data_IF_885781811253
#
_entry.id   IF_885781811253
#
_cell.length_a   1.000
_cell.length_b   1.000
_cell.length_c   1.000
_cell.angle_alpha   90.00
_cell.angle_beta   90.00
_cell.angle_gamma   90.00
#
_symmetry.space_group_name_H-M   'P 1'
#
loop_
_entity.id
_entity.type
_entity.pdbx_description
1 polymer ?
#
# COMPACT_ATOMS: atom_id res chain seq x y z
N UNK A 1 -21.36 15.91 24.00
CA UNK A 1 -20.94 16.74 22.85
C UNK A 1 -19.42 15.64 22.59
N UNK A 2 -20.19 15.13 21.93
CA UNK A 2 -19.02 13.57 21.07
C UNK A 2 -18.01 14.81 20.36
N UNK A 3 -16.87 14.80 20.97
CA UNK A 3 -15.52 15.20 21.03
C UNK A 3 -15.49 14.19 19.65
N UNK A 4 -15.17 15.41 18.50
CA UNK A 4 -14.71 14.43 17.25
C UNK A 4 -13.41 14.78 17.16
N UNK A 5 -12.84 13.70 17.13
CA UNK A 5 -11.00 13.55 17.43
C UNK A 5 -10.41 13.93 16.38
N UNK A 6 -10.51 15.51 16.49
CA UNK A 6 -9.64 16.51 15.81
C UNK A 6 -8.76 17.32 16.27
N UNK A 7 -7.05 17.20 16.10
CA UNK A 7 -6.46 17.70 16.85
C UNK A 7 -5.93 18.73 15.76
N UNK A 8 -5.92 20.03 15.82
CA UNK A 8 -5.25 20.98 14.87
C UNK A 8 -4.09 21.03 15.10
N UNK A 9 -3.06 21.20 13.88
CA UNK A 9 -1.40 21.03 14.26
C UNK A 9 -1.21 22.33 13.32
N UNK A 10 -1.96 22.39 12.13
CA UNK A 10 -1.23 23.93 11.58
C UNK A 10 -2.94 24.28 11.34
N UNK A 11 -3.27 25.47 11.69
CA UNK A 11 -4.86 26.09 11.38
C UNK A 11 -4.87 26.35 9.89
N UNK A 12 -5.75 25.77 9.22
CA UNK A 12 -6.47 25.47 7.84
C UNK A 12 -5.32 24.72 7.06
N UNK A 13 -4.24 24.17 7.52
CA UNK A 13 -3.37 23.93 6.78
C UNK A 13 -3.22 21.66 6.86
N UNK A 14 -3.22 21.44 8.16
CA UNK A 14 -2.90 20.23 8.70
C UNK A 14 -3.31 19.68 10.26
N UNK A 15 -4.22 18.85 10.32
CA UNK A 15 -4.90 18.14 10.98
C UNK A 15 -4.62 16.53 11.55
N UNK A 16 -4.64 16.27 12.40
CA UNK A 16 -4.75 15.20 12.70
C UNK A 16 -6.77 14.50 12.84
N UNK A 17 -6.96 13.46 11.97
CA UNK A 17 -8.54 13.11 12.30
C UNK A 17 -8.25 11.56 12.06
N UNK A 18 -8.95 11.12 13.31
CA UNK A 18 -9.18 9.28 13.31
C UNK A 18 -10.08 9.72 12.44
N UNK A 19 -10.04 8.59 11.48
CA UNK A 19 -10.84 7.49 10.59
C UNK A 19 -10.34 6.15 10.20
N UNK A 20 -11.37 5.12 10.42
CA UNK A 20 -11.58 3.91 10.01
C UNK A 20 -11.32 3.83 8.27
N UNK A 21 -10.93 3.63 8.09
CA UNK A 21 -10.11 2.95 6.42
C UNK A 21 -10.75 1.50 6.40
N UNK A 22 -11.98 1.32 5.28
CA UNK A 22 -12.60 0.08 4.56
C UNK A 22 -12.32 0.28 3.98
N UNK A 23 -11.17 1.12 3.11
CA UNK A 23 -11.26 0.59 1.62
C UNK A 23 -9.57 0.17 1.46
N UNK A 24 -9.29 0.02 -0.05
CA UNK A 24 -8.05 -0.46 -0.58
C UNK A 24 -7.34 1.33 -0.76
N UNK A 25 -5.67 1.55 -1.06
CA UNK A 25 -5.24 2.44 -0.99
C UNK A 25 -6.51 3.64 -2.01
N UNK A 26 -5.77 4.97 -1.46
CA UNK A 26 -7.07 6.16 -2.15
C UNK A 26 -8.51 5.99 -2.46
N UNK A 27 -8.84 5.07 -1.50
CA UNK A 27 -10.74 5.03 -1.23
C UNK A 27 -10.86 4.09 -2.09
N UNK A 28 -9.60 3.52 -3.15
CA UNK A 28 -10.39 2.96 -4.28
C UNK A 28 -10.92 1.39 -3.74
N UNK A 29 -12.16 0.51 -3.64
CA UNK A 29 -13.35 -0.66 -2.99
C UNK A 29 -13.66 -1.41 -4.15
N UNK A 30 -12.84 -2.02 -4.91
CA UNK A 30 -12.75 -2.86 -5.90
C UNK A 30 -13.96 -4.04 -5.59
N UNK A 31 -14.27 -4.55 -4.12
CA UNK A 31 -14.97 -5.48 -4.33
C UNK A 31 -16.74 -4.70 -3.93
N UNK A 32 -16.78 -3.43 -3.35
CA UNK A 32 -17.61 -2.73 -3.20
C UNK A 32 -18.43 -2.96 -4.53
N UNK A 33 -17.16 -2.48 -5.49
CA UNK A 33 -17.51 -1.85 -7.37
C UNK A 33 -17.95 -2.98 -7.19
N UNK A 34 -17.60 -4.27 -7.31
CA UNK A 34 -18.22 -5.37 -7.96
C UNK A 34 -19.80 -5.74 -7.27
N UNK A 35 -19.83 -5.65 -6.05
CA UNK A 35 -21.13 -5.43 -5.36
C UNK A 35 -21.87 -4.93 -6.36
N UNK A 36 -22.01 -3.31 -6.12
CA UNK A 36 -22.78 -2.47 -6.88
C UNK A 36 -23.20 -3.01 -8.36
N UNK A 37 -21.87 -3.36 -8.89
CA UNK A 37 -22.91 -3.75 -10.79
C UNK A 37 -23.45 -5.48 -9.90
N UNK A 38 -22.89 -6.00 -10.08
CA UNK A 38 -24.02 -7.84 -9.62
C UNK A 38 -24.83 -7.95 -8.56
N UNK A 39 -24.91 -6.65 -7.58
CA UNK A 39 -26.57 -6.82 -6.63
C UNK A 39 -26.37 -8.02 -5.99
N UNK A 40 -24.86 -8.73 -5.37
CA UNK A 40 -25.51 -9.99 -4.23
C UNK A 40 -26.20 -9.74 -2.87
N UNK A 41 -27.39 -10.27 -3.25
CA UNK A 41 -28.45 -10.31 -2.10
C UNK A 41 -27.80 -10.29 -0.84
N UNK A 42 -26.64 -11.66 -0.64
CA UNK A 42 -26.76 -11.80 0.14
C UNK A 42 -25.36 -10.74 1.21
N UNK A 43 -24.79 -10.27 0.11
CA UNK A 43 -23.88 -9.09 0.52
C UNK A 43 -24.64 -7.69 1.53
N UNK A 44 -25.85 -7.53 0.54
CA UNK A 44 -26.69 -6.89 1.02
C UNK A 44 -27.18 -6.72 2.26
N UNK A 45 -27.53 -8.20 2.58
CA UNK A 45 -28.48 -8.27 3.79
C UNK A 45 -27.13 -8.83 5.08
N UNK A 46 -26.21 -9.17 4.51
CA UNK A 46 -24.96 -9.06 5.81
C UNK A 46 -23.88 -7.95 5.39
N UNK A 47 -24.06 -6.80 5.86
CA UNK A 47 -22.84 -5.39 5.65
C UNK A 47 -21.56 -6.47 6.55
N UNK A 48 -21.87 -6.80 8.01
CA UNK A 48 -20.81 -7.18 8.22
C UNK A 48 -20.12 -8.52 8.08
N UNK A 49 -20.68 -9.44 7.09
CA UNK A 49 -19.55 -10.47 6.11
C UNK A 49 -19.23 -10.15 5.00
N UNK A 50 -19.65 -9.05 4.56
CA UNK A 50 -19.30 -8.32 3.35
C UNK A 50 -18.08 -7.38 3.95
N UNK A 51 -18.27 -6.76 4.77
CA UNK A 51 -16.93 -6.09 5.34
C UNK A 51 -15.77 -6.81 5.87
N UNK A 52 -15.94 -8.27 6.49
CA UNK A 52 -15.11 -8.95 6.94
C UNK A 52 -14.40 -9.93 5.87
N UNK A 53 -15.54 -9.98 4.62
CA UNK A 53 -14.98 -10.71 3.31
C UNK A 53 -14.26 -9.45 2.48
N UNK A 54 -14.29 -8.06 2.09
CA UNK A 54 -12.79 -7.17 2.15
C UNK A 54 -11.79 -7.47 3.22
N UNK A 55 -12.34 -7.10 4.20
CA UNK A 55 -10.57 -7.18 4.83
C UNK A 55 -10.22 -8.71 4.64
N UNK A 56 -10.74 -9.38 4.47
CA UNK A 56 -9.47 -10.95 4.24
C UNK A 56 -9.10 -10.53 2.78
N UNK A 57 -10.23 -10.33 1.51
CA UNK A 57 -9.93 -10.06 0.27
C UNK A 57 -8.23 -8.89 0.29
N UNK A 58 -8.61 -7.98 0.90
CA UNK A 58 -7.58 -7.09 0.80
C UNK A 58 -6.23 -7.50 1.74
N UNK A 59 -6.25 -8.41 3.14
CA UNK A 59 -5.43 -8.84 3.44
C UNK A 59 -4.75 -10.29 2.61
N UNK A 60 -5.30 -11.33 1.58
CA UNK A 60 -5.13 -12.00 1.29
C UNK A 60 -4.11 -11.29 -0.20
N UNK A 61 -4.81 -10.24 -0.35
CA UNK A 61 -3.73 -9.60 -1.64
C UNK A 61 -2.35 -8.81 -1.15
N UNK A 62 -2.56 -8.50 0.24
CA UNK A 62 -1.34 -7.58 0.74
C UNK A 62 -0.75 -9.16 0.77
N UNK A 63 -0.69 -10.01 1.83
CA UNK A 63 0.49 -11.32 1.94
C UNK A 63 1.12 -11.97 0.44
N UNK A 64 0.27 -12.00 -0.46
CA UNK A 64 0.84 -11.77 -1.79
C UNK A 64 1.73 -11.24 -2.35
N UNK A 65 1.27 -9.76 -2.42
CA UNK A 65 2.36 -9.07 -2.78
C UNK A 65 3.71 -8.47 -1.63
N UNK A 66 3.35 -9.06 -0.90
CA UNK A 66 4.90 -9.03 0.04
C UNK A 66 5.33 -10.37 -0.05
N UNK A 67 5.08 -11.49 -0.36
CA UNK A 67 5.62 -12.40 -0.61
C UNK A 67 6.25 -12.64 -2.27
N UNK A 68 5.55 -11.87 -2.98
CA UNK A 68 6.13 -11.81 -4.35
C UNK A 68 7.48 -10.16 -4.34
N UNK A 69 7.65 -9.29 -3.51
CA UNK A 69 8.26 -8.54 -3.43
C UNK A 69 9.47 -9.55 -2.33
N UNK A 70 9.52 -10.41 -1.55
CA UNK A 70 10.40 -11.07 -0.68
C UNK A 70 11.12 -11.97 -1.91
N UNK A 71 10.45 -12.74 -2.68
CA UNK A 71 11.13 -13.43 -3.47
C UNK A 71 11.68 -12.67 -4.73
N UNK A 72 11.27 -11.66 -5.07
CA UNK A 72 11.89 -10.24 -6.41
C UNK A 72 13.08 -9.79 -5.30
N UNK A 73 13.04 -9.79 -4.01
CA UNK A 73 14.35 -8.94 -3.02
C UNK A 73 15.63 -9.67 -3.22
N UNK A 74 14.75 -11.42 -3.39
CA UNK A 74 16.18 -12.03 -3.17
C UNK A 74 17.22 -12.54 -4.66
N UNK A 75 16.57 -11.66 -5.55
CA UNK A 75 17.11 -11.50 -6.83
C UNK A 75 18.13 -10.36 -7.41
N UNK A 76 18.23 -9.55 -6.25
CA UNK A 76 19.00 -8.53 -6.59
C UNK A 76 20.22 -8.26 -5.78
N UNK A 77 20.95 -7.54 -6.94
CA UNK A 77 22.43 -8.33 -6.04
C UNK A 77 22.74 -7.78 -5.17
N UNK A 78 24.28 -8.08 -4.41
CA UNK A 78 24.34 -7.32 -3.22
C UNK A 78 25.39 -6.29 -3.45
N UNK A 79 24.92 -5.23 -3.48
CA UNK A 79 26.33 -4.12 -3.97
C UNK A 79 25.59 -2.71 -3.58
N UNK A 80 26.40 -1.83 -3.32
CA UNK A 80 26.62 -0.30 -3.23
C UNK A 80 25.42 0.27 -4.19
N UNK A 81 25.36 -0.70 -5.60
CA UNK A 81 24.62 0.25 -6.79
C UNK A 81 23.04 -0.01 -6.39
N UNK A 82 22.48 -0.73 -5.76
CA UNK A 82 21.61 -1.76 -5.43
C UNK A 82 20.99 -1.61 -4.63
N UNK A 83 21.33 -0.53 -3.17
CA UNK A 83 21.27 0.01 -2.10
C UNK A 83 20.26 0.70 -1.92
N UNK A 84 19.98 1.51 -2.95
CA UNK A 84 18.84 2.27 -2.67
C UNK A 84 17.26 1.47 -3.06
N UNK A 85 17.49 0.91 -3.97
CA UNK A 85 16.56 -0.51 -4.50
C UNK A 85 15.95 -1.58 -3.18
N UNK A 86 16.70 -1.78 -2.42
CA UNK A 86 16.90 -2.01 -1.13
C UNK A 86 16.29 -1.63 -0.41
N UNK A 87 16.30 -0.70 0.30
CA UNK A 87 15.72 0.82 0.61
C UNK A 87 14.27 0.74 0.12
N UNK A 88 13.56 1.21 -0.81
CA UNK A 88 12.36 0.48 -2.02
C UNK A 88 11.97 -0.16 -1.78
N UNK A 89 12.40 -1.89 -1.52
CA UNK A 89 11.55 -2.58 -1.53
C UNK A 89 11.40 -2.63 0.27
N UNK A 90 12.32 -2.72 1.56
CA UNK A 90 12.13 -2.11 2.65
C UNK A 90 10.79 -1.24 2.98
N UNK A 91 10.60 0.04 2.35
CA UNK A 91 9.62 0.99 2.50
C UNK A 91 8.55 0.09 1.95
N UNK A 92 8.17 -0.22 1.08
CA UNK A 92 7.01 -1.02 0.44
C UNK A 92 6.50 -2.10 1.40
N UNK A 93 7.55 -3.44 1.85
CA UNK A 93 6.87 -4.08 2.60
C UNK A 93 6.63 -3.53 3.84
N UNK A 94 7.24 -2.74 4.62
CA UNK A 94 7.13 -2.19 5.80
C UNK A 94 5.72 -1.57 5.65
N UNK A 95 5.39 -0.49 4.34
CA UNK A 95 4.13 -0.22 4.69
C UNK A 95 2.86 -0.74 4.33
N UNK A 96 3.01 -2.12 3.81
CA UNK A 96 2.00 -2.66 3.30
C UNK A 96 2.09 -3.83 4.65
N UNK A 97 3.03 -4.11 5.27
CA UNK A 97 2.49 -4.57 6.67
C UNK A 97 2.19 -4.04 7.95
N UNK A 98 2.06 -2.72 7.78
CA UNK A 98 1.37 -1.94 8.76
C UNK A 98 0.44 -1.55 8.23
N UNK A 99 -0.44 -1.96 7.05
CA UNK A 99 -2.07 -1.59 7.05
C UNK A 99 -2.44 -3.15 6.65
N UNK A 100 -1.64 -4.32 6.90
CA UNK A 100 -2.22 -5.23 6.86
C UNK A 100 -2.51 -5.92 8.58
N UNK A 101 -1.46 -5.14 9.19
CA UNK A 101 -1.61 -5.69 10.81
C UNK A 101 -2.89 -4.82 11.13
N UNK A 102 -3.33 -3.56 10.81
CA UNK A 102 -4.54 -2.73 11.02
C UNK A 102 -5.78 -3.68 10.41
N UNK A 103 -5.87 -4.07 9.67
CA UNK A 103 -6.68 -5.39 8.90
C UNK A 103 -7.12 -6.44 9.58
N UNK A 104 -5.93 -6.96 10.06
CA UNK A 104 -6.57 -8.10 11.12
C UNK A 104 -6.67 -7.84 12.46
N UNK A 105 -6.04 -6.51 12.74
CA UNK A 105 -6.74 -6.58 14.17
C UNK A 105 -8.03 -5.92 14.22
N UNK A 106 -8.50 -4.89 13.49
CA UNK A 106 -9.59 -4.24 13.65
C UNK A 106 -10.31 -4.20 12.53
N UNK A 107 -9.91 -4.93 11.73
CA UNK A 107 -11.07 -4.94 10.60
C UNK A 107 -11.01 -3.53 9.35
N UNK A 108 -10.16 -2.55 9.83
CA UNK A 108 -9.96 -1.43 8.99
C UNK A 108 -8.65 -1.16 9.18
N UNK A 109 -8.21 -0.27 8.53
CA UNK A 109 -7.00 0.81 8.64
C UNK A 109 -6.97 1.60 9.85
N UNK A 110 -6.21 2.31 9.97
CA UNK A 110 -6.62 3.66 11.18
C UNK A 110 -5.74 4.66 10.46
N UNK A 111 -6.42 5.40 9.57
CA UNK A 111 -6.00 7.00 9.40
C UNK A 111 -6.19 8.28 10.13
N UNK A 112 -5.09 8.64 9.67
CA UNK A 112 -5.36 9.84 10.91
C UNK A 112 -4.48 11.53 10.56
N UNK A 113 -3.43 11.50 9.28
CA UNK A 113 -3.29 12.52 8.57
C UNK A 113 -3.92 13.48 7.46
N UNK A 114 -4.32 14.34 8.06
CA UNK A 114 -5.26 15.38 6.87
C UNK A 114 -4.71 16.88 6.89
N UNK A 115 -4.54 16.77 5.14
CA UNK A 115 -3.97 18.06 4.73
C UNK A 115 -5.46 18.56 4.27
N UNK A 116 -5.69 19.92 5.23
CA UNK A 116 -7.25 20.55 5.13
C UNK A 116 -6.81 21.68 4.21
N UNK A 117 -6.23 21.90 3.84
CA UNK A 117 -5.70 23.54 3.30
C UNK A 117 -6.30 22.68 1.78
N UNK A 118 -5.42 21.41 1.06
CA UNK A 118 -6.02 20.72 -0.25
C UNK A 118 -7.16 20.02 -0.04
N UNK A 119 -7.81 19.75 0.90
CA UNK A 119 -9.04 18.54 1.12
C UNK A 119 -8.29 17.11 0.61
N UNK A 120 -7.25 16.82 0.94
CA UNK A 120 -6.45 15.95 0.82
C UNK A 120 -7.14 14.80 1.62
N UNK A 121 -7.13 13.23 0.87
CA UNK A 121 -7.80 12.07 1.51
C UNK A 121 -6.87 11.62 2.90
N UNK A 122 -7.52 11.20 3.84
CA UNK A 122 -7.02 11.07 5.48
C UNK A 122 -5.92 9.91 5.13
N UNK A 123 -4.92 9.97 5.56
CA UNK A 123 -3.61 8.65 5.59
C UNK A 123 -3.11 8.59 6.42
N UNK A 124 -1.97 7.42 6.81
CA UNK A 124 -1.13 6.87 7.59
C UNK A 124 0.37 7.26 7.41
N UNK A 125 1.14 6.91 8.19
CA UNK A 125 2.66 6.46 8.15
C UNK A 125 2.56 5.07 6.65
N UNK A 126 1.86 4.34 6.90
CA UNK A 126 2.37 3.32 6.12
C UNK A 126 2.29 3.50 4.39
N UNK A 127 0.70 4.44 4.35
CA UNK A 127 1.02 5.24 3.32
C UNK A 127 1.88 5.86 2.64
N UNK A 128 2.54 6.67 3.37
CA UNK A 128 3.83 7.74 3.23
C UNK A 128 4.66 6.59 2.93
N UNK A 129 4.76 5.38 3.50
CA UNK A 129 6.16 4.68 2.96
C UNK A 129 5.72 4.14 2.08
N UNK A 130 4.54 3.30 1.38
CA UNK A 130 3.74 3.05 0.24
C UNK A 130 4.90 4.30 -0.99
N UNK A 131 3.85 5.49 -1.09
CA UNK A 131 4.13 6.69 -1.86
C UNK A 131 5.61 7.02 -1.79
N UNK A 132 6.23 6.65 -0.86
CA UNK A 132 7.68 7.13 -1.13
C UNK A 132 8.54 6.27 -1.69
N UNK A 133 8.49 4.97 -1.31
CA UNK A 133 8.56 4.11 -2.33
C UNK A 133 8.41 4.03 -3.31
N UNK A 134 7.31 4.20 -4.08
CA UNK A 134 6.59 4.60 -5.18
C UNK A 134 7.69 5.16 -6.39
N UNK A 135 7.21 6.42 -5.82
CA UNK A 135 8.17 7.76 -6.14
C UNK A 135 9.58 7.11 -6.43
N UNK A 136 10.58 6.66 -5.01
CA UNK A 136 11.41 6.22 -5.42
C UNK A 136 11.97 5.37 -6.87
N UNK A 137 11.35 4.37 -6.71
CA UNK A 137 11.48 2.87 -7.90
C UNK A 137 11.24 3.70 -8.92
N UNK A 138 10.05 4.47 -9.06
CA UNK A 138 9.97 5.58 -10.87
C UNK A 138 11.64 5.92 -10.94
N UNK A 139 11.57 7.40 -9.71
CA UNK A 139 12.92 8.14 -10.04
C UNK A 139 14.25 6.93 -10.67
N UNK A 140 14.66 5.80 -9.83
CA UNK A 140 15.60 4.90 -10.02
C UNK A 140 15.41 4.28 -11.38
N UNK A 141 14.40 3.68 -11.88
CA UNK A 141 13.84 3.62 -12.71
C UNK A 141 14.15 3.85 -14.09
N UNK A 142 13.69 5.37 -13.94
CA UNK A 142 13.58 6.14 -15.25
C UNK A 142 15.24 7.06 -15.09
N UNK A 143 16.17 7.16 -13.95
CA UNK A 143 17.47 7.76 -14.11
C UNK A 143 18.04 7.54 -13.78
N UNK A 144 18.42 6.18 -12.86
CA UNK A 144 19.77 5.79 -12.12
C UNK A 144 19.84 4.23 -12.30
N UNK A 145 19.09 3.74 -13.24
CA UNK A 145 19.40 2.57 -13.62
C UNK A 145 19.19 2.67 -15.00
N UNK A 146 20.43 1.23 -15.25
CA UNK A 146 20.99 0.96 -16.54
C UNK A 146 20.36 -0.05 -17.65
N UNK A 147 20.41 -0.74 -18.88
CA UNK A 147 19.78 -1.81 -18.95
C UNK A 147 20.67 -2.65 -18.76
N UNK A 148 21.90 -3.03 -18.66
CA UNK A 148 22.52 -3.98 -17.83
C UNK A 148 22.82 -4.09 -16.57
N UNK A 149 22.06 -2.88 -15.34
CA UNK A 149 21.24 -3.25 -14.62
C UNK A 149 19.81 -4.15 -14.34
N UNK A 150 19.46 -3.70 -15.06
CA UNK A 150 18.32 -4.51 -15.33
C UNK A 150 18.60 -6.19 -15.61
N UNK A 151 19.46 -6.67 -16.41
CA UNK A 151 20.29 -7.64 -17.06
C UNK A 151 20.56 -8.61 -15.41
N UNK A 152 21.29 -7.45 -14.52
CA UNK A 152 21.57 -8.41 -13.17
C UNK A 152 20.49 -8.59 -12.73
N UNK A 153 19.15 -8.34 -12.99
CA UNK A 153 18.27 -8.27 -11.84
C UNK A 153 17.34 -9.86 -12.50
N UNK A 154 17.20 -9.40 -14.03
CA UNK A 154 16.13 -10.51 -14.92
C UNK A 154 17.21 -11.04 -15.90
N UNK A 155 18.35 -11.75 -15.35
CA UNK A 155 19.22 -12.52 -16.78
C UNK A 155 18.24 -13.32 -17.98
N UNK A 156 18.59 -12.85 -18.61
CA UNK A 156 17.71 -13.52 -19.85
C UNK A 156 18.38 -14.64 -20.19
N UNK A 157 17.72 -15.75 -20.43
CA UNK A 157 17.87 -16.98 -20.08
C UNK A 157 18.54 -17.73 -21.43
N UNK A 158 18.85 -17.14 -22.56
CA UNK A 158 19.18 -17.24 -23.68
C UNK A 158 20.81 -17.14 -24.11
N UNK A 159 21.47 -17.22 -22.74
CA UNK A 159 22.77 -17.26 -22.60
C UNK A 159 23.64 -18.26 -21.70
N UNK A 160 22.49 -19.20 -21.18
CA UNK A 160 22.90 -20.37 -20.66
C UNK A 160 23.50 -21.22 -20.86
N UNK A 161 22.97 -21.28 -22.23
CA UNK A 161 23.57 -22.83 -23.23
C UNK A 161 24.02 -22.56 -24.04
N UNK A 162 25.24 -21.81 -24.24
CA UNK A 162 26.30 -22.11 -25.04
C UNK A 162 27.71 -21.98 -24.86
#
# INVERSE_FOLDING_TARGET
QSSTGVFVLIPGVFELRYLENQSAAFGVDLLSIIQNIFHFTYWSENPLAFLRAKMIFFSVITIAVVILLCVWYRKIPVSKRFRLLNVVVILFVAGALGNLIDRIVNNYVVDFFYFSLINFPIFNVADIYVTVAAFMFIILGLFYYKEEDFSLIFPDKKHVNS
#
